data_IF_705285085226
#
_entry.id   IF_705285085226
#
_cell.length_a   1.000
_cell.length_b   1.000
_cell.length_c   1.000
_cell.angle_alpha   90.00
_cell.angle_beta   90.00
_cell.angle_gamma   90.00
#
_symmetry.space_group_name_H-M   'P 1'
#
loop_
_entity.id
_entity.type
_entity.pdbx_description
1 polymer ?
#
# COMPACT_ATOMS: atom_id res chain seq x y z
N UNK A 1 -1.07 -9.82 -7.87
CA UNK A 1 -1.98 -8.92 -6.25
C UNK A 1 -0.81 -9.10 -6.01
N UNK A 2 -0.57 -9.81 -4.70
CA UNK A 2 0.64 -10.08 -3.96
C UNK A 2 1.92 -8.68 -4.64
N UNK A 3 2.30 -9.76 -5.48
CA UNK A 3 3.67 -8.77 -5.84
C UNK A 3 3.07 -7.62 -6.00
N UNK A 4 2.21 -7.01 -6.92
CA UNK A 4 2.00 -5.54 -7.00
C UNK A 4 1.93 -4.82 -5.54
N UNK A 5 1.30 -5.47 -4.58
CA UNK A 5 1.50 -4.57 -3.42
C UNK A 5 2.48 -4.70 -2.44
N UNK A 6 3.30 -5.37 -2.69
CA UNK A 6 4.91 -5.56 -2.71
C UNK A 6 5.49 -4.43 -3.25
N UNK A 7 5.63 -4.45 -4.28
CA UNK A 7 6.01 -3.11 -5.31
C UNK A 7 6.03 -1.54 -4.71
N UNK A 8 4.22 -1.58 -4.57
CA UNK A 8 3.75 -0.24 -3.66
C UNK A 8 4.62 -0.09 -2.49
N UNK A 9 4.41 -1.05 -1.73
CA UNK A 9 5.13 -1.05 -0.03
C UNK A 9 7.12 -0.89 -0.23
N UNK A 10 7.29 -0.83 -1.38
CA UNK A 10 8.60 -1.02 -1.41
C UNK A 10 9.22 0.96 -2.20
N UNK A 11 8.26 1.00 -3.15
CA UNK A 11 8.12 2.33 -3.34
C UNK A 11 8.22 3.77 -2.32
N UNK A 12 7.03 3.07 -1.74
CA UNK A 12 6.45 4.63 -0.38
C UNK A 12 7.39 4.29 0.59
N UNK A 13 8.08 2.79 0.77
CA UNK A 13 9.25 3.26 2.12
C UNK A 13 9.93 3.68 1.37
N UNK A 14 11.05 3.53 -0.02
CA UNK A 14 12.30 4.75 -0.38
C UNK A 14 11.89 5.78 -0.26
N UNK A 15 10.44 6.36 -0.40
CA UNK A 15 10.24 7.89 -0.46
C UNK A 15 10.81 8.61 0.37
N UNK A 16 10.13 7.89 1.95
CA UNK A 16 10.39 8.29 2.83
C UNK A 16 12.21 8.19 3.41
N UNK A 17 12.20 6.89 3.05
CA UNK A 17 13.98 7.03 3.75
C UNK A 17 14.92 7.98 2.77
N UNK A 18 14.14 8.44 1.27
CA UNK A 18 14.32 9.67 0.70
C UNK A 18 14.34 10.85 0.69
N UNK A 19 13.61 11.06 1.90
CA UNK A 19 13.12 12.65 2.69
C UNK A 19 12.13 12.93 1.74
N UNK A 20 11.12 12.28 0.71
CA UNK A 20 10.30 12.95 -0.24
C UNK A 20 8.77 12.72 0.63
N UNK A 21 9.07 12.29 1.58
CA UNK A 21 7.58 11.88 1.65
C UNK A 21 7.68 11.88 3.89
N UNK A 22 6.40 12.56 4.20
CA UNK A 22 6.55 12.84 5.80
C UNK A 22 6.17 11.46 6.37
N UNK A 23 6.49 11.28 7.88
CA UNK A 23 6.88 9.79 8.40
C UNK A 23 5.27 9.79 8.81
N UNK A 24 4.46 10.74 9.03
CA UNK A 24 3.23 10.63 9.77
C UNK A 24 2.13 9.96 8.38
N UNK A 25 2.72 10.65 7.14
CA UNK A 25 1.66 9.82 5.76
C UNK A 25 2.03 8.68 5.38
N UNK A 26 3.59 8.31 5.62
CA UNK A 26 3.54 6.86 5.82
C UNK A 26 3.18 5.66 6.34
N UNK A 27 2.56 6.01 7.46
CA UNK A 27 2.71 5.37 8.47
C UNK A 27 0.58 5.11 8.04
N UNK A 28 0.14 6.18 7.72
CA UNK A 28 -1.17 5.49 7.27
C UNK A 28 -1.25 4.83 5.92
N UNK A 29 -0.43 5.19 5.08
CA UNK A 29 -0.33 4.62 3.56
C UNK A 29 0.32 2.78 4.02
N UNK A 30 0.89 2.88 4.62
CA UNK A 30 1.69 1.53 5.45
C UNK A 30 -0.10 0.70 5.63
N UNK A 31 -0.39 1.08 6.73
CA UNK A 31 -1.64 0.52 7.39
C UNK A 31 -2.66 0.12 6.14
N UNK A 32 -2.51 1.26 5.34
CA UNK A 32 -3.76 0.68 4.25
C UNK A 32 -3.25 -0.49 3.05
N UNK A 33 -1.64 -0.42 3.06
CA UNK A 33 -1.19 -1.54 2.17
C UNK A 33 -1.18 -3.04 2.62
N UNK A 34 -1.31 -2.63 4.15
CA UNK A 34 -1.08 -3.87 5.30
C UNK A 34 -3.04 -4.68 5.13
N UNK A 35 -3.64 -3.82 5.24
CA UNK A 35 -4.89 -4.29 5.29
C UNK A 35 -5.18 -5.10 3.81
N UNK A 36 -4.76 -4.30 2.48
CA UNK A 36 -5.24 -4.50 1.24
C UNK A 36 -4.08 -6.18 0.93
N UNK A 37 -3.23 -6.08 1.43
CA UNK A 37 -2.47 -7.73 1.69
C UNK A 37 -3.03 -8.33 2.12
N UNK A 38 -3.77 -8.12 3.64
CA UNK A 38 -4.33 -9.09 4.26
C UNK A 38 -5.80 -9.55 4.11
N UNK A 39 -6.23 -8.55 3.33
CA UNK A 39 -7.58 -8.73 2.47
C UNK A 39 -7.31 -9.99 1.11
N UNK A 40 -6.81 -9.72 0.46
CA UNK A 40 -6.20 -10.57 -0.78
C UNK A 40 -6.06 -11.68 -0.20
N UNK A 41 -5.04 -12.03 0.58
CA UNK A 41 -4.81 -13.50 1.29
C UNK A 41 -5.55 -13.82 1.98
N UNK A 42 -6.89 -13.32 2.50
CA UNK A 42 -8.44 -13.95 3.24
C UNK A 42 -9.25 -14.17 1.62
N UNK A 43 -8.94 -14.39 0.32
CA UNK A 43 -9.18 -14.26 -1.01
C UNK A 43 -10.32 -13.21 -1.30
N UNK A 44 -10.10 -11.91 -0.59
CA UNK A 44 -10.74 -11.03 -1.69
C UNK A 44 -10.09 -10.82 -3.18
N UNK A 45 -11.02 -10.13 -3.90
CA UNK A 45 -10.57 -10.21 -4.98
C UNK A 45 -9.28 -8.97 -5.53
N UNK A 46 -8.73 -9.22 -6.28
CA UNK A 46 -7.08 -8.54 -5.70
C UNK A 46 -7.45 -7.26 -6.57
N UNK A 47 -7.77 -7.10 -7.97
CA UNK A 47 -8.58 -6.14 -8.21
C UNK A 47 -9.02 -4.64 -7.62
N UNK A 48 -10.08 -5.03 -7.41
CA UNK A 48 -11.14 -4.25 -6.26
C UNK A 48 -10.44 -4.05 -5.00
N UNK A 49 -9.36 -4.68 -4.28
CA UNK A 49 -8.69 -4.40 -3.33
C UNK A 49 -7.48 -3.60 -3.84
N UNK A 50 -6.64 -3.75 -4.98
CA UNK A 50 -5.79 -2.61 -5.81
C UNK A 50 -6.49 -1.27 -6.13
N UNK A 51 -7.80 -1.37 -6.38
CA UNK A 51 -8.52 0.16 -6.79
C UNK A 51 -8.61 0.55 -5.93
N UNK A 52 -9.20 0.33 -4.64
CA UNK A 52 -9.25 1.08 -3.08
C UNK A 52 -8.29 1.52 -2.57
N UNK A 53 -7.32 0.52 -2.91
CA UNK A 53 -5.59 0.83 -2.56
C UNK A 53 -5.28 2.09 -2.58
N UNK A 54 -5.40 2.03 -4.38
CA UNK A 54 -5.01 3.21 -5.06
C UNK A 54 -5.87 4.88 -4.94
N UNK A 55 -6.90 4.53 -4.61
CA UNK A 55 -7.95 5.52 -4.19
C UNK A 55 -7.61 6.26 -2.85
N UNK A 56 -6.79 5.50 -1.96
CA UNK A 56 -6.68 6.19 -0.65
C UNK A 56 -5.16 7.00 -0.52
N UNK A 57 -4.79 6.93 -2.16
CA UNK A 57 -3.18 7.83 -2.25
C UNK A 57 -3.51 9.03 -3.46
N UNK A 58 -5.30 9.39 -3.31
CA UNK A 58 -5.36 10.46 -3.98
C UNK A 58 -6.34 11.37 -3.01
#
# INVERSE_FOLDING_TARGET
GEDMVNQIYQDVSSRVMNGQMDGDIYMNLIGAIAETDFRIREGANPRIQLEALLAKFL
#
